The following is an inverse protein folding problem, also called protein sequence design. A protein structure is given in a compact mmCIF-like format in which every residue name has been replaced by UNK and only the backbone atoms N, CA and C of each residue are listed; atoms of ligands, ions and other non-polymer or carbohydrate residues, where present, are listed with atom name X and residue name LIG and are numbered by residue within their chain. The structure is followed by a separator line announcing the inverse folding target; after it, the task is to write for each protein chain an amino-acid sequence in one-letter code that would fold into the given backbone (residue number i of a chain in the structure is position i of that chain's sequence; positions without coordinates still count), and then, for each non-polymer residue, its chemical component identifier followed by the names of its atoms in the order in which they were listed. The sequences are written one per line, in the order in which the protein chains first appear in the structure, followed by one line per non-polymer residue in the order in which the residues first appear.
data_IF_914048500307
#
_entry.id   IF_914048500307
#
_cell.length_a   1.000
_cell.length_b   1.000
_cell.length_c   1.000
_cell.angle_alpha   90.00
_cell.angle_beta   90.00
_cell.angle_gamma   90.00
#
_symmetry.space_group_name_H-M   'P 1'
#
loop_
_entity.id
_entity.type
_entity.pdbx_description
1 polymer ?
#
# COMPACT_ATOMS: atom_id res chain seq x y z
N UNK A 1 9.00 -12.27 18.35
CA UNK A 1 7.88 -11.43 18.35
C UNK A 1 7.86 -10.74 17.06
N UNK A 2 6.30 -11.08 16.82
CA UNK A 2 5.66 -10.55 15.27
C UNK A 2 5.87 -9.38 15.18
N UNK A 3 6.44 -8.33 14.73
CA UNK A 3 6.23 -6.55 14.01
C UNK A 3 5.33 -6.55 13.13
N UNK A 4 4.30 -5.27 13.14
CA UNK A 4 3.55 -5.21 12.55
C UNK A 4 4.32 -4.39 10.97
N UNK A 5 3.99 -5.23 9.64
CA UNK A 5 4.62 -3.87 8.89
C UNK A 5 3.87 -3.50 7.74
N UNK A 6 3.53 -1.84 7.77
CA UNK A 6 2.56 -1.58 6.59
C UNK A 6 2.92 -1.22 5.29
N UNK A 7 2.08 -1.33 4.47
CA UNK A 7 2.99 -0.63 2.66
C UNK A 7 1.31 -0.16 2.13
N UNK A 8 1.73 0.59 0.83
CA UNK A 8 0.81 0.47 -0.03
C UNK A 8 2.04 0.46 -1.75
N UNK A 9 0.97 0.49 -2.60
CA UNK A 9 1.31 0.48 -3.78
C UNK A 9 0.28 1.54 -4.80
N UNK A 10 1.44 2.62 -5.06
CA UNK A 10 1.01 3.34 -6.08
C UNK A 10 1.28 3.19 -7.83
N UNK A 11 0.20 3.30 -8.18
CA UNK A 11 0.30 3.00 -9.60
C UNK A 11 -0.32 4.77 -10.49
N UNK A 12 0.46 4.74 -11.81
CA UNK A 12 0.17 5.93 -13.20
C UNK A 12 -1.27 5.52 -13.44
N UNK A 13 -2.57 6.65 -13.13
CA UNK A 13 -3.64 6.53 -14.29
C UNK A 13 -3.52 6.86 -14.95
N UNK A 14 -4.48 6.48 -16.14
CA UNK A 14 -4.34 7.32 -17.44
C UNK A 14 -4.05 8.52 -17.37
N UNK A 15 -5.08 9.28 -16.36
CA UNK A 15 -5.52 10.64 -16.54
C UNK A 15 -3.77 11.37 -16.06
N UNK A 16 -2.63 10.38 -15.29
CA UNK A 16 -1.47 10.86 -15.43
C UNK A 16 -1.30 11.31 -13.95
N UNK A 17 -1.97 10.83 -13.07
CA UNK A 17 -2.04 11.01 -11.94
C UNK A 17 -1.51 9.51 -10.89
N UNK A 18 -1.32 10.23 -9.69
CA UNK A 18 -0.76 8.82 -8.83
C UNK A 18 -2.02 8.49 -7.81
N UNK A 19 -2.57 6.88 -8.00
CA UNK A 19 -3.74 6.57 -6.83
C UNK A 19 -2.81 5.77 -6.37
N UNK A 20 -3.16 5.48 -4.75
CA UNK A 20 -2.58 4.49 -3.45
C UNK A 20 -3.52 3.46 -3.36
N UNK A 21 -2.70 2.46 -3.19
CA UNK A 21 -3.20 1.10 -2.98
C UNK A 21 -4.29 1.32 -0.74
N UNK A 22 -5.45 1.32 -0.74
CA UNK A 22 -5.96 1.23 0.57
C UNK A 22 -7.19 -0.14 0.75
N UNK A 23 -6.97 -0.22 1.92
CA UNK A 23 -8.16 -1.33 2.40
C UNK A 23 -9.66 -0.33 2.80
N UNK A 24 -10.48 -0.09 2.21
CA UNK A 24 -11.93 0.28 2.84
C UNK A 24 -11.96 -0.66 3.85
N UNK A 25 -13.03 -0.04 4.83
CA UNK A 25 -13.50 -0.40 6.14
C UNK A 25 -15.24 -0.04 6.04
N UNK A 26 -15.77 -0.57 7.21
CA UNK A 26 -17.16 -0.47 7.16
C UNK A 26 -17.83 0.89 7.57
N UNK A 27 -16.73 1.57 7.95
CA UNK A 27 -17.60 3.07 8.62
C UNK A 27 -16.93 3.99 7.65
N UNK A 28 -16.44 3.51 6.64
CA UNK A 28 -15.84 4.53 5.24
C UNK A 28 -14.70 5.15 5.60
N UNK A 29 -14.10 4.57 6.23
CA UNK A 29 -12.38 5.13 6.44
C UNK A 29 -12.16 3.84 5.72
N UNK A 30 -10.63 4.34 5.50
CA UNK A 30 -9.63 3.73 5.33
C UNK A 30 -8.45 3.18 5.69
N UNK A 31 -7.98 1.56 5.59
CA UNK A 31 -6.60 1.24 6.20
C UNK A 31 -6.06 0.86 4.99
N UNK A 32 -4.53 0.83 5.77
CA UNK A 32 -3.15 0.69 4.88
C UNK A 32 -3.65 -1.04 4.66
N UNK A 33 -2.28 -1.45 3.81
CA UNK A 33 -2.48 -3.20 4.05
C UNK A 33 -0.89 -3.52 5.53
N UNK A 34 -1.78 -4.21 6.25
CA UNK A 34 -1.00 -4.06 7.29
C UNK A 34 -0.90 -5.74 7.18
N UNK A 35 0.63 -6.04 7.35
CA UNK A 35 0.75 -7.69 7.83
C UNK A 35 1.85 -7.86 9.23
N UNK A 36 1.82 -9.48 9.44
CA UNK A 36 3.04 -8.84 10.68
C UNK A 36 4.39 -9.70 9.90
N UNK A 37 5.49 -9.64 10.54
CA UNK A 37 6.81 -10.20 10.30
C UNK A 37 7.09 -11.30 10.71
N UNK A 38 7.40 -12.31 10.06
CA UNK A 38 7.62 -13.94 10.78
C UNK A 38 9.13 -13.75 11.51
N UNK A 39 9.51 -13.87 11.68
CA UNK A 39 10.76 -13.84 12.69
C UNK A 39 12.18 -14.35 11.93
N UNK A 40 12.07 -14.64 10.95
CA UNK A 40 13.28 -15.17 9.19
C UNK A 40 12.99 -14.68 8.49
N UNK A 41 12.02 -13.64 8.44
CA UNK A 41 11.74 -12.24 7.39
C UNK A 41 12.42 -10.86 7.86
N UNK A 42 13.08 -10.08 6.62
CA UNK A 42 12.81 -9.14 6.80
C UNK A 42 11.03 -8.16 6.67
N UNK A 43 11.13 -6.78 7.43
CA UNK A 43 9.79 -5.89 6.83
C UNK A 43 9.47 -5.92 5.54
N UNK A 44 10.48 -5.48 4.99
CA UNK A 44 10.51 -5.34 3.58
C UNK A 44 9.66 -6.80 2.32
N UNK A 45 10.26 -7.75 3.20
CA UNK A 45 10.08 -9.35 2.45
C UNK A 45 8.50 -9.63 3.00
N UNK A 46 8.28 -9.47 4.23
CA UNK A 46 7.03 -9.66 4.90
C UNK A 46 5.68 -8.95 4.33
N UNK A 47 6.13 -7.61 3.90
CA UNK A 47 5.00 -7.10 3.18
C UNK A 47 5.10 -7.42 1.80
N UNK A 48 6.05 -7.33 0.83
CA UNK A 48 6.04 -8.01 -0.61
C UNK A 48 4.95 -9.41 -0.36
N UNK A 49 5.38 -10.38 0.44
CA UNK A 49 4.52 -11.46 0.53
C UNK A 49 3.29 -11.48 0.88
N UNK A 50 3.36 -10.51 1.30
CA UNK A 50 1.48 -10.25 1.88
C UNK A 50 0.20 -9.40 0.78
N UNK A 51 1.34 -8.59 -0.21
CA UNK A 51 0.47 -8.11 -1.42
C UNK A 51 1.26 -9.10 -2.59
N UNK A 52 1.81 -10.19 -2.55
CA UNK A 52 1.53 -11.09 -3.52
C UNK A 52 0.53 -11.95 -3.23
N UNK A 53 0.36 -12.57 -1.92
CA UNK A 53 -0.89 -13.47 -1.28
C UNK A 53 -2.08 -12.76 -1.66
N UNK A 54 -2.24 -11.98 -0.95
CA UNK A 54 -3.77 -10.76 -1.27
C UNK A 54 -3.86 -10.59 -2.50
N UNK A 55 -3.19 -9.84 -3.54
CA UNK A 55 -3.58 -8.75 -4.47
C UNK A 55 -3.33 -9.63 -5.57
N UNK A 56 -2.94 -10.68 -5.79
CA UNK A 56 -2.10 -11.26 -7.03
C UNK A 56 -1.75 -10.65 -7.79
N UNK A 57 -0.60 -9.69 -7.04
CA UNK A 57 0.45 -8.97 -7.80
C UNK A 57 2.21 -9.42 -8.15
N UNK A 58 2.26 -9.02 -9.13
CA UNK A 58 3.79 -9.87 -9.01
C UNK A 58 4.73 -8.63 -8.68
N UNK A 59 4.97 -8.95 -7.43
CA UNK A 59 6.18 -8.16 -6.42
C UNK A 59 7.44 -7.49 -7.29
N UNK A 60 7.82 -8.50 -8.52
CA UNK A 60 8.86 -7.84 -9.54
C UNK A 60 8.52 -6.64 -10.26
N UNK A 61 7.55 -6.56 -10.34
CA UNK A 61 6.60 -5.35 -11.09
C UNK A 61 7.04 -4.00 -10.20
N UNK A 62 7.26 -4.21 -8.61
CA UNK A 62 6.86 -2.98 -7.79
C UNK A 62 8.43 -2.79 -7.32
N UNK A 63 8.57 -1.25 -7.43
CA UNK A 63 9.73 -0.86 -7.10
C UNK A 63 9.58 0.13 -5.88
N UNK A 64 10.28 0.01 -4.92
CA UNK A 64 10.19 0.45 -3.51
C UNK A 64 10.87 2.01 -3.76
N UNK A 65 9.92 2.57 -3.65
CA UNK A 65 10.24 4.28 -4.02
C UNK A 65 10.28 4.92 -2.70
N UNK A 66 9.83 5.15 -1.67
CA UNK A 66 9.70 5.54 0.19
C UNK A 66 9.86 4.95 1.11
N UNK A 67 10.48 4.63 2.00
CA UNK A 67 10.33 3.84 3.66
C UNK A 67 10.14 5.23 4.53
N UNK A 68 8.84 4.81 5.24
CA UNK A 68 8.10 5.96 6.35
C UNK A 68 8.23 5.10 7.68
N UNK A 69 8.45 5.84 9.00
CA UNK A 69 7.74 5.02 9.85
C UNK A 69 6.37 5.80 10.43
N UNK A 70 5.48 5.03 10.79
CA UNK A 70 4.39 5.82 11.14
C UNK A 70 4.07 5.27 12.64
N UNK A 71 2.85 5.34 13.02
CA UNK A 71 2.37 5.29 14.81
C UNK A 71 1.00 5.03 14.36
N UNK A 72 0.87 3.29 14.33
CA UNK A 72 -0.17 2.45 13.92
C UNK A 72 -0.85 2.02 15.06
N UNK A 73 -2.17 2.65 15.82
CA UNK A 73 -2.32 2.39 17.24
C UNK A 73 -1.67 2.13 18.75
N UNK A 74 -0.41 3.23 18.40
CA UNK A 74 0.67 3.50 19.25
C UNK A 74 1.89 2.68 19.49
N UNK A 75 2.08 1.61 18.10
CA UNK A 75 2.82 0.94 17.72
C UNK A 75 4.09 1.66 16.96
N UNK A 76 5.32 1.77 16.97
CA UNK A 76 5.97 2.37 15.20
C UNK A 76 6.48 1.54 14.51
N UNK A 77 5.43 1.31 13.63
CA UNK A 77 5.70 0.41 12.22
C UNK A 77 5.86 0.94 10.91
N UNK A 78 6.79 0.00 10.61
CA UNK A 78 7.81 0.46 9.20
C UNK A 78 6.36 0.20 8.24
N UNK A 79 6.37 1.27 7.33
CA UNK A 79 5.77 1.86 5.55
C UNK A 79 6.57 1.98 4.82
N UNK A 80 6.55 0.94 3.75
CA UNK A 80 6.50 0.50 2.49
C UNK A 80 5.60 1.09 1.49
N UNK A 81 6.22 2.30 0.47
CA UNK A 81 5.71 2.39 -0.21
C UNK A 81 6.32 2.16 -1.83
N UNK A 82 5.38 1.22 -2.62
CA UNK A 82 5.77 0.73 -3.64
C UNK A 82 5.45 1.41 -5.14
N UNK A 83 5.85 1.80 -6.13
CA UNK A 83 5.62 1.97 -7.28
C UNK A 83 4.86 0.86 -8.03
N UNK A 84 3.93 0.44 -8.54
CA UNK A 84 4.01 -0.26 -9.74
C UNK A 84 4.48 0.20 -11.19
N UNK A 85 5.01 -0.86 -11.76
CA UNK A 85 5.42 -0.58 -13.39
C UNK A 85 4.62 -0.11 -14.01
N UNK A 86 4.63 0.66 -15.20
CA UNK A 86 3.73 0.51 -16.60
C UNK A 86 3.10 -0.14 -17.44
N UNK A 87 2.02 -0.03 -17.50
CA UNK A 87 1.01 -0.92 -18.60
C UNK A 87 -0.03 -0.54 -19.56
N UNK A 88 -0.48 -1.26 -20.26
CA UNK A 88 -1.27 -0.58 -20.84
C UNK A 88 -2.64 -0.79 -19.92
N UNK A 89 -3.81 0.16 -20.63
CA UNK A 89 -4.81 0.47 -19.81
C UNK A 89 -5.72 -0.91 -19.84
N UNK A 90 -5.19 -2.16 -20.66
CA UNK A 90 -6.57 -3.22 -19.96
C UNK A 90 -5.38 -3.93 -18.99
N UNK A 91 -4.34 -4.06 -19.28
CA UNK A 91 -3.75 -4.60 -17.82
C UNK A 91 -4.09 -4.38 -16.31
N UNK A 92 -3.74 -3.10 -16.47
CA UNK A 92 -5.01 -2.37 -15.01
C UNK A 92 -6.46 -2.38 -14.84
N UNK A 93 -7.24 -2.32 -15.84
CA UNK A 93 -8.72 -2.81 -16.03
C UNK A 93 -8.69 -4.19 -14.80
N UNK A 94 -8.27 -5.74 -15.65
CA UNK A 94 -8.47 -6.86 -15.06
C UNK A 94 -8.13 -6.85 -13.67
N UNK A 95 -6.10 -6.05 -13.17
CA UNK A 95 -5.91 -6.32 -12.02
C UNK A 95 -6.73 -5.64 -10.77
N UNK A 96 -7.07 -4.39 -11.66
CA UNK A 96 -7.89 -3.15 -10.63
C UNK A 96 -9.22 -4.10 -10.10
N UNK A 97 -9.56 -4.90 -10.96
CA UNK A 97 -10.77 -5.90 -10.23
C UNK A 97 -11.12 -6.48 -9.51
N UNK A 98 -9.51 -7.98 -9.54
CA UNK A 98 -8.97 -8.28 -8.94
C UNK A 98 -8.67 -7.81 -7.12
N UNK A 99 -7.81 -6.89 -7.42
CA UNK A 99 -8.01 -5.93 -6.22
C UNK A 99 -9.21 -5.69 -5.58
N UNK A 100 -10.09 -5.47 -6.08
CA UNK A 100 -11.27 -4.70 -5.34
C UNK A 100 -11.89 -6.63 -4.80
N UNK A 101 -12.22 -7.40 -5.94
CA UNK A 101 -12.37 -8.40 -5.19
C UNK A 101 -11.85 -9.09 -4.01
N UNK A 102 -10.74 -8.60 -4.21
CA UNK A 102 -9.45 -8.60 -2.30
C UNK A 102 -10.06 -8.12 -1.62
N UNK A 103 -10.93 -6.70 -1.42
CA UNK A 103 -11.38 -6.40 -0.76
C UNK A 103 -10.63 -4.50 -0.70
N UNK A 104 -9.31 -4.61 -1.61
CA UNK A 104 -9.20 -3.38 -1.79
C UNK A 104 -8.94 -2.30 -2.64
N UNK A 105 -9.14 -0.66 -2.61
CA UNK A 105 -9.05 -0.45 -3.95
C UNK A 105 -7.48 0.87 -3.78
N UNK A 106 -7.67 1.48 -4.87
CA UNK A 106 -6.92 2.49 -5.13
C UNK A 106 -7.86 3.80 -4.91
N UNK A 107 -6.74 4.92 -4.56
CA UNK A 107 -7.91 5.90 -3.97
C UNK A 107 -6.80 7.02 -4.65
N UNK A 108 -7.66 8.36 -4.59
CA UNK A 108 -6.86 9.31 -5.32
C UNK A 108 -6.24 10.14 -4.06
N UNK A 109 -4.74 10.99 -4.26
CA UNK A 109 -4.26 11.63 -3.17
C UNK A 109 -4.54 12.35 -2.06
N UNK A 110 -5.42 13.20 -2.31
CA UNK A 110 -6.41 13.49 -1.25
C UNK A 110 -6.91 12.43 -0.14
N UNK A 111 -7.79 11.62 -0.84
CA UNK A 111 -8.24 10.27 0.57
C UNK A 111 -6.68 9.84 1.17
N UNK A 112 -5.85 9.05 0.41
CA UNK A 112 -4.71 8.82 1.06
C UNK A 112 -4.05 9.69 1.95
N UNK A 113 -4.06 11.47 1.73
CA UNK A 113 -3.26 12.12 2.58
C UNK A 113 -4.13 12.21 3.72
N UNK A 114 -5.63 12.44 3.84
CA UNK A 114 -6.64 12.06 5.06
C UNK A 114 -6.29 10.84 6.14
N UNK A 115 -5.89 9.72 5.37
CA UNK A 115 -5.62 8.86 5.98
C UNK A 115 -4.07 8.65 6.58
N UNK A 116 -3.13 9.31 5.75
CA UNK A 116 -2.19 9.41 6.87
C UNK A 116 -2.15 10.72 7.96
N UNK A 117 -2.71 11.30 7.59
CA UNK A 117 -3.11 12.28 9.27
C UNK A 117 -3.58 11.76 10.33
N UNK A 118 -4.29 10.58 9.91
CA UNK A 118 -5.01 9.96 11.39
C UNK A 118 -3.44 8.86 11.88
N UNK A 119 -2.71 9.02 10.97
CA UNK A 119 -1.81 7.66 11.40
C UNK A 119 -0.62 8.19 12.27
N UNK A 120 -0.65 9.29 12.33
CA UNK A 120 1.06 10.70 13.29
C UNK A 120 1.96 9.81 12.86
N UNK A 121 2.30 10.20 10.98
CA UNK A 121 3.09 9.98 10.49
C UNK A 121 4.38 10.74 10.60
N UNK A 122 5.24 10.28 11.33
CA UNK A 122 6.65 10.92 11.87
C UNK A 122 7.35 11.29 10.60
N UNK A 123 7.09 11.13 9.52
CA UNK A 123 7.35 11.28 8.18
C UNK A 123 6.78 11.01 7.27
N UNK A 124 6.62 12.19 6.51
CA UNK A 124 5.24 12.34 5.34
C UNK A 124 6.17 12.59 4.06
N UNK A 125 5.50 11.01 3.17
CA UNK A 125 6.60 10.85 2.05
C UNK A 125 6.34 12.55 1.10
N UNK A 126 6.90 12.75 0.66
CA UNK A 126 7.24 13.67 -0.36
C UNK A 126 6.72 13.45 -1.67
N UNK A 127 5.55 13.58 -2.18
CA UNK A 127 4.75 13.07 -2.91
C UNK A 127 5.20 14.46 -4.18
N UNK A 128 5.96 14.20 -5.24
CA UNK A 128 6.45 15.19 -6.19
C UNK A 128 5.66 15.14 -7.54
#
# INVERSE_FOLDING_TARGET
MSAKVAGTIMYKTEQGQYDFLVQPQVDASYKMLVTNKQDDQTPLAAVLIAIQAQLNIDVNELRLINLANINLEGENVSFFVFQWGAHEADFYTEQLRIISEAGFRFANPSEFTELLDKLEVTSVPHLN
#
